data_IF_960910539043
#
_entry.id   IF_960910539043
#
_cell.length_a   1.000
_cell.length_b   1.000
_cell.length_c   1.000
_cell.angle_alpha   90.00
_cell.angle_beta   90.00
_cell.angle_gamma   90.00
#
_symmetry.space_group_name_H-M   'P 1'
#
loop_
_entity.id
_entity.type
_entity.pdbx_description
1 polymer ?
#
# COMPACT_ATOMS: atom_id res chain seq x y z
N UNK A 1 -52.74 33.11 5.69
CA UNK A 1 -52.14 31.68 6.46
C UNK A 1 -51.15 30.92 6.04
N UNK A 2 -50.03 31.32 6.13
CA UNK A 2 -48.85 30.50 5.69
C UNK A 2 -47.25 30.36 6.00
N UNK A 3 -46.93 31.04 6.87
CA UNK A 3 -45.86 31.17 6.92
C UNK A 3 -45.77 30.33 8.48
N UNK A 4 -46.41 29.43 8.94
CA UNK A 4 -45.97 28.64 10.02
C UNK A 4 -45.57 27.53 9.65
N UNK A 5 -46.62 26.71 8.61
CA UNK A 5 -46.78 25.69 7.90
C UNK A 5 -44.98 25.55 7.02
N UNK A 6 -44.38 26.84 5.98
CA UNK A 6 -43.89 26.54 5.99
C UNK A 6 -42.45 26.49 6.48
N UNK A 7 -42.27 27.33 8.06
CA UNK A 7 -41.10 26.91 9.11
C UNK A 7 -41.44 25.55 9.63
N UNK A 8 -42.39 24.91 9.71
CA UNK A 8 -42.75 23.85 10.50
C UNK A 8 -42.03 22.56 9.42
N UNK A 9 -42.22 22.93 8.00
CA UNK A 9 -41.49 21.86 6.83
C UNK A 9 -39.86 22.24 6.94
N UNK A 10 -39.69 23.33 6.94
CA UNK A 10 -37.83 23.50 6.79
C UNK A 10 -37.24 23.36 7.55
N UNK A 11 -37.80 23.31 9.02
CA UNK A 11 -36.83 23.11 10.01
C UNK A 11 -36.98 21.62 10.47
N UNK A 12 -37.95 20.53 9.75
CA UNK A 12 -37.93 19.54 9.67
C UNK A 12 -36.74 19.20 8.52
N UNK A 13 -36.87 19.37 7.64
CA UNK A 13 -36.02 19.17 6.44
C UNK A 13 -34.39 19.35 6.95
N UNK A 14 -34.29 20.63 7.94
CA UNK A 14 -32.83 20.77 8.49
C UNK A 14 -32.40 19.67 9.22
N UNK A 15 -33.30 19.30 10.23
CA UNK A 15 -33.00 17.85 11.26
C UNK A 15 -32.95 16.60 10.30
N UNK A 16 -33.70 16.66 9.20
CA UNK A 16 -33.24 15.07 8.37
C UNK A 16 -32.25 15.09 8.05
N UNK A 17 -31.32 16.64 7.28
CA UNK A 17 -30.12 16.64 6.68
C UNK A 17 -28.94 16.48 7.78
N UNK A 18 -29.09 17.32 8.87
CA UNK A 18 -28.36 17.22 10.21
C UNK A 18 -27.70 15.27 10.41
N UNK A 19 -29.02 14.98 10.65
CA UNK A 19 -29.48 13.63 10.85
C UNK A 19 -28.74 12.20 9.81
N UNK A 20 -28.62 12.69 8.51
CA UNK A 20 -27.81 12.11 7.68
C UNK A 20 -26.44 12.12 7.61
N UNK A 21 -26.16 13.72 7.79
CA UNK A 21 -24.95 13.71 8.04
C UNK A 21 -24.18 13.30 9.17
N UNK A 22 -25.01 13.15 9.98
CA UNK A 22 -24.46 12.21 11.41
C UNK A 22 -24.64 10.90 10.91
N UNK A 23 -25.25 10.57 10.63
CA UNK A 23 -25.07 9.07 10.32
C UNK A 23 -24.16 8.27 9.40
N UNK A 24 -24.08 9.05 8.30
CA UNK A 24 -23.06 8.54 7.19
C UNK A 24 -21.50 8.67 7.67
N UNK A 25 -21.14 9.81 8.75
CA UNK A 25 -20.15 10.56 9.29
C UNK A 25 -19.56 9.20 10.43
N UNK A 26 -20.74 8.58 11.17
CA UNK A 26 -20.29 7.48 11.80
C UNK A 26 -20.07 6.18 11.22
N UNK A 27 -21.18 5.93 9.66
CA UNK A 27 -20.46 4.57 9.43
C UNK A 27 -19.11 4.74 9.14
N UNK A 28 -19.32 5.56 7.90
CA UNK A 28 -18.24 5.86 7.47
C UNK A 28 -16.55 5.55 8.73
N UNK A 29 -16.70 5.99 9.71
CA UNK A 29 -15.65 6.36 10.76
C UNK A 29 -15.77 4.76 10.98
N UNK A 30 -16.43 4.08 11.26
CA UNK A 30 -16.87 2.37 12.01
C UNK A 30 -16.29 1.91 10.73
N UNK A 31 -16.34 1.67 9.45
CA UNK A 31 -15.75 0.88 8.94
C UNK A 31 -14.56 1.36 8.40
N UNK A 32 -14.20 2.17 8.59
CA UNK A 32 -12.49 2.19 8.43
C UNK A 32 -11.93 2.37 9.02
N UNK A 33 -12.04 2.18 10.34
CA UNK A 33 -11.54 2.14 11.67
C UNK A 33 -11.28 -0.01 12.00
N UNK A 34 -12.42 -0.28 11.38
CA UNK A 34 -12.43 -2.03 10.89
C UNK A 34 -11.37 -2.50 10.13
N UNK A 35 -11.11 -1.73 8.69
CA UNK A 35 -10.37 -2.10 8.22
C UNK A 35 -8.75 -1.64 8.34
N UNK A 36 -8.52 -0.24 8.92
CA UNK A 36 -7.64 0.07 9.49
C UNK A 36 -6.86 -1.53 10.69
N UNK A 37 -7.69 -1.91 11.61
CA UNK A 37 -7.88 -2.91 12.34
C UNK A 37 -7.17 -3.77 11.69
N UNK A 38 -8.02 -4.60 10.41
CA UNK A 38 -7.89 -6.04 9.12
C UNK A 38 -6.39 -5.74 9.10
N UNK A 39 -5.95 -4.53 8.30
CA UNK A 39 -4.74 -4.35 7.82
C UNK A 39 -3.46 -4.33 9.08
N UNK A 40 -3.62 -3.77 10.23
CA UNK A 40 -2.64 -3.78 11.30
C UNK A 40 -2.54 -5.20 11.80
N UNK A 41 -3.79 -6.18 11.56
CA UNK A 41 -3.63 -7.19 12.04
C UNK A 41 -3.04 -8.23 10.89
N UNK A 42 -2.85 -7.58 9.82
CA UNK A 42 -2.27 -8.66 8.76
C UNK A 42 -0.82 -7.99 8.54
N UNK A 43 -0.73 -7.48 8.63
CA UNK A 43 0.99 -6.61 9.30
C UNK A 43 1.38 -7.40 10.30
N UNK A 44 1.01 -6.99 11.05
CA UNK A 44 1.27 -8.05 12.72
C UNK A 44 1.73 -9.29 12.60
N UNK A 45 0.73 -10.25 11.97
CA UNK A 45 0.85 -11.82 11.34
C UNK A 45 1.79 -11.92 10.44
N UNK A 46 2.18 -11.12 9.16
CA UNK A 46 3.30 -11.00 8.68
C UNK A 46 5.13 -11.07 9.55
N UNK A 47 4.85 -9.87 10.26
CA UNK A 47 5.93 -9.42 11.18
C UNK A 47 6.43 -10.59 12.01
N UNK A 48 5.57 -11.32 12.68
CA UNK A 48 5.98 -12.55 13.41
C UNK A 48 6.09 -13.63 12.60
N UNK A 49 5.56 -13.71 11.43
CA UNK A 49 5.67 -14.60 10.63
C UNK A 49 7.41 -14.30 10.25
N UNK A 50 7.68 -12.98 9.75
CA UNK A 50 8.93 -13.01 9.37
C UNK A 50 10.43 -12.65 10.73
N UNK A 51 9.90 -12.78 11.89
CA UNK A 51 10.92 -13.02 13.12
C UNK A 51 10.90 -14.28 13.47
N UNK A 52 9.70 -15.16 13.44
CA UNK A 52 10.15 -16.76 13.35
C UNK A 52 10.65 -17.24 12.17
N UNK A 53 10.82 -16.76 11.21
CA UNK A 53 11.63 -17.45 10.18
C UNK A 53 13.30 -16.55 10.07
N UNK A 54 13.47 -15.82 10.62
CA UNK A 54 14.57 -15.04 10.20
C UNK A 54 15.39 -15.22 12.04
N UNK A 55 14.52 -15.16 12.85
CA UNK A 55 15.27 -15.02 14.47
C UNK A 55 14.90 -16.86 15.41
N UNK A 56 13.77 -17.38 14.73
CA UNK A 56 13.16 -18.91 15.63
C UNK A 56 12.73 -18.06 16.85
N UNK A 57 12.31 -16.80 17.19
CA UNK A 57 11.50 -16.43 17.94
C UNK A 57 9.99 -16.75 17.86
N UNK A 58 9.29 -17.59 18.71
CA UNK A 58 7.95 -18.33 17.82
C UNK A 58 6.92 -17.49 19.19
N UNK A 59 7.40 -17.40 19.62
CA UNK A 59 6.44 -17.32 21.38
C UNK A 59 6.59 -15.21 21.67
N UNK A 60 6.06 -14.55 20.70
CA UNK A 60 6.54 -13.04 20.94
C UNK A 60 5.34 -12.36 20.62
N UNK A 61 4.60 -11.35 21.22
CA UNK A 61 4.11 -10.69 21.31
C UNK A 61 3.97 -8.88 20.59
N UNK A 62 4.05 -9.08 19.69
CA UNK A 62 4.13 -7.99 18.49
C UNK A 62 3.51 -6.35 18.61
N UNK A 63 3.61 -5.36 19.46
CA UNK A 63 2.66 -4.01 19.73
C UNK A 63 3.45 -3.12 18.27
N UNK A 64 2.73 -2.16 17.94
CA UNK A 64 3.08 -1.13 17.29
C UNK A 64 3.13 -0.04 18.04
N UNK A 65 4.17 0.66 18.21
CA UNK A 65 4.47 1.77 18.65
C UNK A 65 4.35 2.73 17.80
N UNK A 66 4.58 3.18 16.77
CA UNK A 66 4.95 4.02 15.21
C UNK A 66 4.79 3.44 14.18
N UNK A 67 4.11 3.83 13.31
CA UNK A 67 3.75 3.79 11.91
C UNK A 67 3.88 4.73 11.15
N UNK A 68 4.81 4.41 10.29
CA UNK A 68 5.13 5.98 9.19
C UNK A 68 4.99 5.67 7.79
N UNK A 69 3.79 6.13 7.32
CA UNK A 69 3.86 6.08 5.24
C UNK A 69 5.04 6.69 5.05
N UNK A 70 6.36 6.04 4.50
CA UNK A 70 7.05 6.77 3.22
C UNK A 70 6.34 7.49 2.38
N UNK A 71 6.56 8.93 2.23
CA UNK A 71 6.32 9.53 1.16
C UNK A 71 7.01 10.00 0.34
N UNK A 72 6.86 9.55 -1.47
CA UNK A 72 7.99 9.93 -2.17
C UNK A 72 7.72 9.50 -3.67
N UNK A 73 8.30 10.22 -4.60
CA UNK A 73 7.86 9.88 -5.83
C UNK A 73 8.08 8.45 -5.96
N UNK A 74 9.15 7.64 -5.88
CA UNK A 74 9.60 6.18 -5.45
C UNK A 74 8.60 5.65 -5.04
N UNK A 75 7.49 6.28 -4.53
CA UNK A 75 6.60 5.48 -4.01
C UNK A 75 4.93 5.67 -4.20
N UNK A 76 5.45 5.92 -5.32
CA UNK A 76 3.95 6.82 -6.36
C UNK A 76 2.96 4.98 -6.14
N UNK A 77 3.46 4.12 -6.45
CA UNK A 77 2.74 3.02 -6.96
C UNK A 77 2.72 1.76 -5.86
N UNK A 78 3.26 2.10 -4.60
CA UNK A 78 3.66 1.06 -3.55
C UNK A 78 3.43 1.72 -2.31
N UNK A 79 2.49 0.80 -1.15
CA UNK A 79 2.75 1.17 0.03
C UNK A 79 3.67 0.95 1.35
N UNK A 80 4.69 1.92 1.60
CA UNK A 80 5.89 1.72 2.09
C UNK A 80 5.95 1.96 3.23
N UNK A 81 5.63 1.46 4.23
CA UNK A 81 5.63 1.78 5.54
C UNK A 81 7.20 1.69 6.64
N UNK A 82 7.07 2.39 7.54
CA UNK A 82 8.10 2.46 8.37
C UNK A 82 7.36 2.31 9.81
N UNK A 83 7.78 0.65 10.37
CA UNK A 83 6.62 0.29 11.20
C UNK A 83 7.94 0.05 12.35
N UNK A 84 7.86 0.46 13.73
CA UNK A 84 8.31 0.83 14.90
C UNK A 84 7.31 -0.19 15.98
N UNK A 85 8.07 -1.52 16.30
CA UNK A 85 7.58 -2.21 17.17
C UNK A 85 8.17 -2.61 18.39
N UNK A 86 7.48 -3.29 18.91
CA UNK A 86 7.94 -3.47 20.74
C UNK A 86 7.83 -5.27 20.76
N UNK A 87 8.45 -5.86 20.55
CA UNK A 87 8.52 -7.32 20.84
C UNK A 87 8.45 -7.27 22.76
N UNK A 88 7.00 -7.98 22.66
CA UNK A 88 6.70 -8.40 24.60
C UNK A 88 6.62 -10.05 24.88
N UNK A 89 7.42 -10.23 25.34
CA UNK A 89 6.85 -11.77 25.91
C UNK A 89 5.74 -11.75 26.50
N UNK A 90 4.92 -13.02 25.88
CA UNK A 90 3.77 -13.01 26.48
C UNK A 90 2.77 -13.39 27.82
N UNK A 91 3.87 -13.94 28.49
CA UNK A 91 3.74 -14.79 29.82
C UNK A 91 4.10 -13.35 31.04
N UNK A 92 5.25 -12.43 30.64
CA UNK A 92 5.68 -11.56 31.93
C UNK A 92 5.57 -10.53 31.46
N UNK A 93 4.88 -10.21 30.27
CA UNK A 93 4.33 -8.36 29.75
C UNK A 93 5.56 -7.53 29.43
N UNK A 94 6.62 -8.48 29.70
CA UNK A 94 8.18 -7.57 29.62
C UNK A 94 8.53 -7.32 28.36
N UNK A 95 8.92 -5.73 28.16
CA UNK A 95 9.50 -5.79 27.13
C UNK A 95 10.94 -5.88 27.02
N UNK A 96 11.40 -7.10 25.68
CA UNK A 96 12.41 -7.82 25.24
C UNK A 96 13.34 -6.10 24.80
N UNK A 97 12.28 -6.29 23.52
CA UNK A 97 13.04 -5.08 22.63
C UNK A 97 12.33 -4.51 21.42
N UNK A 98 12.80 -3.38 21.39
CA UNK A 98 12.30 -2.33 19.86
C UNK A 98 13.20 -2.39 19.05
N UNK A 99 12.34 -2.53 17.79
CA UNK A 99 12.82 -2.43 16.35
C UNK A 99 12.26 -2.36 15.69
N UNK A 100 12.52 -1.68 14.47
CA UNK A 100 12.07 -1.33 13.26
C UNK A 100 12.09 -2.19 11.67
N UNK A 101 10.94 -2.02 11.02
CA UNK A 101 10.94 -2.99 9.83
C UNK A 101 10.49 -2.14 8.76
N UNK A 102 10.63 -2.42 7.38
CA UNK A 102 10.20 -2.06 6.37
C UNK A 102 9.06 -2.93 5.75
N UNK A 103 7.97 -2.41 5.39
CA UNK A 103 6.90 -3.31 5.89
C UNK A 103 6.53 -2.30 3.95
N UNK A 104 5.90 -3.03 3.24
CA UNK A 104 5.60 -2.72 1.78
C UNK A 104 3.94 -3.62 1.65
N UNK A 105 3.16 -2.76 1.65
CA UNK A 105 1.82 -3.65 0.53
C UNK A 105 1.40 -3.04 -0.84
N UNK A 106 1.64 -4.16 -1.72
CA UNK A 106 1.58 -4.51 -2.94
C UNK A 106 0.12 -4.97 -2.98
N UNK A 107 -0.59 -4.22 -3.24
CA UNK A 107 -2.31 -4.12 -4.21
C UNK A 107 -2.52 -4.29 -5.30
N UNK A 108 -2.85 -5.92 -5.54
CA UNK A 108 -3.08 -6.08 -6.92
C UNK A 108 -5.01 -6.25 -7.10
N UNK A 109 -5.03 -6.13 -8.01
CA UNK A 109 -6.58 -5.54 -8.74
C UNK A 109 -7.04 -7.47 -8.82
N UNK A 110 -7.63 -7.68 -7.91
CA UNK A 110 -8.14 -9.56 -8.62
C UNK A 110 -9.70 -9.39 -9.00
N UNK A 111 -10.72 -8.79 -9.23
CA UNK A 111 -11.62 -8.34 -10.03
C UNK A 111 -12.32 -7.15 -10.22
N UNK A 112 -13.29 -6.35 -11.04
CA UNK A 112 -13.61 -4.87 -11.44
C UNK A 112 -13.76 -4.09 -10.33
N UNK A 113 -14.72 -4.82 -9.08
CA UNK A 113 -14.37 -4.32 -7.96
C UNK A 113 -13.91 -4.69 -6.66
N UNK A 114 -12.98 -5.63 -6.22
CA UNK A 114 -12.15 -5.91 -5.48
C UNK A 114 -10.36 -6.35 -5.82
N UNK A 115 -10.40 -5.82 -4.74
CA UNK A 115 -8.54 -5.41 -4.55
C UNK A 115 -7.54 -6.30 -3.60
N UNK A 116 -7.14 -6.92 -3.32
CA UNK A 116 -6.56 -7.77 -2.43
C UNK A 116 -4.53 -7.08 -2.26
N UNK A 117 -4.51 -6.93 -1.13
CA UNK A 117 -3.01 -6.14 -0.59
C UNK A 117 -2.50 -7.56 0.24
N UNK A 118 -1.35 -7.65 -0.94
CA UNK A 118 -0.19 -8.73 -0.16
C UNK A 118 0.59 -7.89 0.73
N UNK A 119 0.99 -8.60 2.09
CA UNK A 119 2.08 -7.45 2.49
C UNK A 119 2.99 -8.26 3.00
N UNK A 120 4.19 -7.50 2.86
CA UNK A 120 5.66 -8.21 2.79
C UNK A 120 6.35 -7.39 3.99
N UNK A 121 7.07 -7.80 4.19
CA UNK A 121 8.47 -7.53 5.26
C UNK A 121 9.96 -7.43 4.83
N UNK A 122 10.51 -6.07 4.14
CA UNK A 122 11.19 -6.05 3.53
C UNK A 122 12.70 -6.52 4.44
N UNK A 123 13.27 -5.31 5.16
CA UNK A 123 14.24 -5.03 5.91
C UNK A 123 13.99 -4.70 7.33
N UNK A 124 15.02 -5.31 8.30
CA UNK A 124 14.89 -4.85 9.26
C UNK A 124 15.82 -3.63 9.30
N UNK A 125 15.10 -2.48 10.01
CA UNK A 125 15.91 -1.14 9.83
C UNK A 125 16.47 -0.72 10.59
N UNK A 126 17.21 0.36 11.08
CA UNK A 126 17.84 0.84 12.22
C UNK A 126 17.08 1.42 12.73
N UNK A 127 17.07 1.51 14.01
CA UNK A 127 16.07 1.92 15.10
C UNK A 127 16.21 3.72 15.60
N UNK A 128 17.18 3.96 15.89
CA UNK A 128 17.54 5.04 15.79
C UNK A 128 17.57 6.08 14.48
N UNK A 129 17.79 5.81 12.85
CA UNK A 129 17.97 6.46 12.00
C UNK A 129 16.31 6.76 11.40
N UNK A 130 15.47 5.43 11.89
CA UNK A 130 14.03 5.11 11.50
C UNK A 130 13.51 6.05 12.69
N UNK A 131 13.14 6.10 14.00
CA UNK A 131 13.01 7.14 14.73
C UNK A 131 13.16 8.73 14.91
N UNK A 132 14.20 8.98 14.19
CA UNK A 132 14.39 10.74 13.91
C UNK A 132 13.80 10.96 12.22
N UNK A 133 13.72 10.06 11.52
CA UNK A 133 13.15 10.42 10.31
C UNK A 133 11.42 10.11 10.63
N UNK A 134 11.21 9.42 11.31
CA UNK A 134 9.36 9.49 11.91
C UNK A 134 9.09 10.35 12.73
N UNK A 135 9.89 11.35 13.96
CA UNK A 135 9.95 12.78 14.11
C UNK A 135 9.69 13.22 13.73
N UNK A 136 11.03 13.28 12.51
CA UNK A 136 10.97 14.45 11.30
C UNK A 136 9.40 14.92 10.20
N UNK A 137 9.18 13.49 10.35
CA UNK A 137 8.05 13.43 9.25
C UNK A 137 6.43 13.52 9.71
N UNK A 138 6.27 12.91 11.09
CA UNK A 138 5.38 13.75 11.99
C UNK A 138 5.44 15.33 12.52
N UNK A 139 6.48 16.15 12.58
CA UNK A 139 7.04 17.62 12.38
C UNK A 139 7.12 17.47 14.28
N UNK A 140 7.19 16.80 14.90
CA UNK A 140 7.51 16.68 16.44
C UNK A 140 9.06 17.09 16.57
N UNK A 141 9.98 16.99 15.52
CA UNK A 141 11.37 17.80 15.40
C UNK A 141 10.86 19.14 14.26
N UNK A 142 10.76 20.02 14.69
CA UNK A 142 11.11 21.53 13.39
C UNK A 142 12.79 21.34 12.83
N UNK A 143 12.74 21.15 11.92
CA UNK A 143 13.98 20.92 10.96
C UNK A 143 14.31 23.07 10.59
N UNK A 144 15.64 23.13 10.49
CA UNK A 144 15.88 24.63 10.21
C UNK A 144 15.55 24.71 8.95
N UNK A 145 15.77 26.06 8.15
CA UNK A 145 15.50 26.25 7.07
C UNK A 145 16.58 25.45 5.72
N UNK A 146 17.74 25.71 6.60
CA UNK A 146 18.59 25.07 5.81
C UNK A 146 19.19 23.28 5.16
N UNK A 147 18.36 22.74 6.82
CA UNK A 147 18.33 21.74 7.00
C UNK A 147 17.08 20.78 6.19
N UNK A 148 16.00 21.72 5.53
CA UNK A 148 15.04 21.29 5.06
C UNK A 148 15.54 21.41 3.36
N UNK A 149 16.53 22.37 3.09
CA UNK A 149 16.85 22.56 1.81
C UNK A 149 18.07 21.27 1.71
N UNK A 150 18.72 21.23 2.46
CA UNK A 150 19.92 20.51 1.95
C UNK A 150 19.37 18.63 2.04
N UNK A 151 18.38 18.42 2.81
CA UNK A 151 17.23 17.26 2.53
C UNK A 151 16.72 17.02 1.33
N UNK A 152 15.94 18.49 0.29
CA UNK A 152 15.57 18.00 -0.96
C UNK A 152 16.44 18.49 -1.70
N UNK A 153 17.59 18.82 -1.43
CA UNK A 153 18.79 18.43 -2.32
C UNK A 153 19.65 17.28 -2.05
N UNK A 154 19.25 16.50 -1.58
CA UNK A 154 19.50 15.10 -1.14
C UNK A 154 18.63 14.26 -1.72
N UNK A 155 17.53 14.59 -1.46
CA UNK A 155 16.00 13.96 -2.38
C UNK A 155 16.67 14.00 -3.55
N UNK A 156 16.67 15.24 -4.49
CA UNK A 156 16.51 15.18 -6.22
C UNK A 156 17.96 14.95 -6.61
N UNK A 157 19.08 14.57 -5.78
CA UNK A 157 20.22 13.74 -6.19
C UNK A 157 19.62 12.33 -6.52
N UNK A 158 19.01 11.91 -5.59
CA UNK A 158 18.92 10.13 -5.49
C UNK A 158 17.61 10.09 -6.20
N UNK A 159 17.06 10.80 -6.48
CA UNK A 159 15.89 10.56 -7.53
C UNK A 159 16.51 11.11 -8.96
N UNK A 160 17.47 11.59 -9.27
CA UNK A 160 17.84 11.53 -10.48
C UNK A 160 18.85 10.18 -10.77
N UNK A 161 19.80 9.97 -9.50
CA UNK A 161 20.01 8.58 -9.68
C UNK A 161 19.15 7.70 -9.78
N UNK A 162 18.23 7.25 -9.47
CA UNK A 162 17.16 6.88 -9.81
C UNK A 162 16.78 6.01 -11.07
N UNK A 163 16.53 7.37 -11.60
CA UNK A 163 16.01 7.82 -12.86
C UNK A 163 16.86 7.57 -13.53
N UNK A 164 18.28 7.52 -13.77
CA UNK A 164 19.39 6.95 -14.89
C UNK A 164 19.08 5.37 -14.80
N UNK A 165 19.65 4.62 -13.10
CA UNK A 165 19.46 3.28 -12.94
C UNK A 165 17.80 2.66 -14.06
N UNK A 166 16.97 3.58 -13.67
CA UNK A 166 15.55 2.65 -14.21
C UNK A 166 15.92 2.88 -15.98
N UNK A 167 16.34 3.50 -16.69
CA UNK A 167 16.27 4.01 -17.51
C UNK A 167 17.55 3.16 -18.34
N UNK A 168 18.68 2.74 -17.67
CA UNK A 168 19.25 1.91 -18.24
C UNK A 168 18.80 0.61 -17.96
N UNK A 169 18.04 0.32 -16.87
CA UNK A 169 17.72 -1.45 -16.90
C UNK A 169 16.74 -1.19 -18.08
N UNK A 170 16.03 -0.53 -18.66
CA UNK A 170 14.86 -0.43 -19.61
C UNK A 170 16.03 -0.79 -21.35
N UNK A 171 16.87 -0.45 -20.83
CA UNK A 171 17.38 -0.22 -22.03
C UNK A 171 18.09 -1.71 -22.18
N UNK A 172 18.63 -2.34 -20.92
CA UNK A 172 19.31 -3.49 -21.03
C UNK A 172 18.07 -4.81 -21.77
N UNK A 173 16.99 -4.48 -20.89
CA UNK A 173 15.83 -5.34 -21.29
C UNK A 173 15.08 -4.98 -22.75
N UNK A 174 14.98 -3.85 -23.36
CA UNK A 174 14.88 -3.90 -24.52
C UNK A 174 16.11 -4.39 -25.72
N UNK A 175 17.28 -4.67 -25.32
CA UNK A 175 18.36 -5.21 -26.10
C UNK A 175 18.30 -6.60 -26.11
N UNK A 176 17.98 -7.09 -24.60
CA UNK A 176 18.02 -8.71 -24.65
C UNK A 176 16.82 -9.11 -25.36
N UNK A 177 15.42 -8.12 -25.36
CA UNK A 177 14.30 -8.55 -26.20
C UNK A 177 14.60 -8.44 -27.96
N UNK A 178 15.62 -7.71 -28.01
CA UNK A 178 15.77 -7.72 -29.42
C UNK A 178 16.80 -8.41 -30.39
N UNK A 179 17.41 -9.13 -29.09
CA UNK A 179 18.15 -9.99 -29.52
C UNK A 179 17.87 -11.54 -29.46
N UNK A 180 16.89 -11.71 -28.50
CA UNK A 180 16.09 -13.04 -28.51
C UNK A 180 14.71 -13.27 -29.94
N UNK A 181 14.41 -11.90 -30.30
CA UNK A 181 13.73 -11.77 -31.33
C UNK A 181 14.09 -12.25 -32.85
N UNK A 182 16.08 -12.18 -32.74
CA UNK A 182 16.81 -12.48 -34.00
C UNK A 182 16.95 -13.78 -33.84
N UNK A 183 16.96 -14.52 -32.73
CA UNK A 183 17.21 -15.56 -32.51
C UNK A 183 15.84 -16.81 -32.54
N UNK A 184 14.65 -16.12 -32.63
CA UNK A 184 13.49 -17.43 -32.75
C UNK A 184 13.70 -17.16 -34.84
N UNK A 185 13.39 -18.67 -34.98
CA UNK A 185 13.31 -18.77 -36.07
C UNK A 185 11.62 -18.57 -36.36
N UNK A 186 11.00 -18.03 -37.16
CA UNK A 186 10.14 -17.67 -37.30
C UNK A 186 9.10 -18.55 -38.20
N UNK A 187 8.52 -19.55 -37.42
CA UNK A 187 7.56 -20.83 -38.25
C UNK A 187 6.45 -19.91 -38.33
N UNK A 188 6.72 -20.10 -39.82
CA UNK A 188 5.45 -19.60 -40.65
C UNK A 188 4.47 -20.95 -40.61
N UNK A 189 3.56 -20.66 -40.08
CA UNK A 189 1.91 -21.46 -39.36
C UNK A 189 1.75 -22.54 -40.79
N UNK A 190 1.72 -23.04 -41.32
CA UNK A 190 1.45 -23.95 -42.40
C UNK A 190 0.32 -23.56 -42.78
N UNK A 191 -0.46 -22.99 -43.84
CA UNK A 191 -1.63 -22.85 -44.54
C UNK A 191 -2.64 -23.52 -43.77
N UNK A 192 -3.12 -23.64 -43.11
CA UNK A 192 -4.64 -24.60 -42.92
C UNK A 192 -5.67 -24.11 -44.05
N UNK A 193 -5.05 -24.63 -45.48
CA UNK A 193 -6.20 -24.82 -46.42
C UNK A 193 -7.56 -25.01 -46.53
N UNK A 194 -7.91 -25.07 -45.00
CA UNK A 194 -9.38 -25.88 -44.79
C UNK A 194 -10.06 -24.36 -44.78
N UNK A 195 -10.91 -24.22 -46.19
CA UNK A 195 -11.94 -23.50 -46.28
C UNK A 195 -13.37 -23.27 -45.11
N UNK A 196 -13.68 -22.46 -44.32
CA UNK A 196 -14.45 -22.07 -43.14
C UNK A 196 -15.65 -22.25 -43.63
N UNK A 197 -16.62 -23.10 -43.47
CA UNK A 197 -17.48 -23.43 -43.79
C UNK A 197 -18.51 -23.43 -42.30
N UNK A 198 -19.22 -22.03 -42.57
CA UNK A 198 -20.48 -21.87 -41.43
C UNK A 198 -21.60 -22.95 -42.03
N UNK A 199 -21.64 -23.94 -40.62
CA UNK A 199 -22.85 -24.62 -40.32
C UNK A 199 -23.89 -24.17 -39.60
N UNK A 200 -25.09 -23.53 -40.28
CA UNK A 200 -26.48 -23.13 -40.04
C UNK A 200 -26.73 -24.18 -39.43
N UNK A 201 -27.13 -23.79 -37.79
CA UNK A 201 -27.89 -24.84 -36.70
C UNK A 201 -29.41 -24.59 -37.16
N UNK A 202 -30.02 -26.08 -37.42
CA UNK A 202 -31.31 -26.34 -37.81
C UNK A 202 -31.83 -26.39 -36.47
N UNK A 203 -32.87 -25.29 -36.46
CA UNK A 203 -33.84 -25.70 -35.56
C UNK A 203 -34.78 -26.19 -35.93
N UNK A 204 -34.69 -27.62 -35.29
CA UNK A 204 -35.43 -28.42 -35.22
C UNK A 204 -36.77 -27.87 -34.69
N UNK A 205 -37.80 -28.39 -34.86
CA UNK A 205 -39.63 -28.28 -34.37
C UNK A 205 -39.87 -28.80 -33.20
#
# INVERSE_FOLDING_TARGET
MGGSAGLIVLLIMIIVVIAFVVITTITGRKAAKKEKAQRYKAVRDEIKTFIAKTENKKNIRVEFTKVFARKGPEYKYRDVFDVIIELIEPKTQKLIEKRAYEVEGITQKVDKKTYTTSWIVNNKLDLQATEQRVAIGQKEIKLSKDEIKAMKTADRLKERELAKYEKDEIKKIRETQKHHKKDQPIIKTTENKQKFVPVRARRDK
#
